data_IF_610783955769
#
_entry.id   IF_610783955769
#
_cell.length_a   1.000
_cell.length_b   1.000
_cell.length_c   1.000
_cell.angle_alpha   90.00
_cell.angle_beta   90.00
_cell.angle_gamma   90.00
#
_symmetry.space_group_name_H-M   'P 1'
#
loop_
_entity.id
_entity.type
_entity.pdbx_description
1 polymer ?
#
# COMPACT_ATOMS: atom_id res chain seq x y z
N UNK A 1 12.83 11.60 -20.10
CA UNK A 1 12.36 12.13 -20.89
C UNK A 1 10.82 12.55 -20.30
N UNK A 2 10.48 14.51 -19.47
CA UNK A 2 9.85 15.04 -19.17
C UNK A 2 9.68 14.38 -18.05
N UNK A 3 10.08 13.17 -16.34
CA UNK A 3 9.57 12.56 -15.38
C UNK A 3 10.49 13.74 -14.56
N UNK A 4 11.71 13.82 -14.96
CA UNK A 4 12.61 14.39 -13.71
C UNK A 4 12.55 15.78 -13.45
N UNK A 5 11.97 16.75 -14.36
CA UNK A 5 12.28 18.12 -14.14
C UNK A 5 11.10 18.76 -13.34
N UNK A 6 10.10 18.33 -13.38
CA UNK A 6 9.29 18.50 -12.27
C UNK A 6 9.50 18.69 -10.96
N UNK A 7 10.65 16.95 -10.51
CA UNK A 7 10.71 17.31 -9.08
C UNK A 7 12.09 18.59 -8.57
N UNK A 8 12.73 18.61 -9.31
CA UNK A 8 13.57 19.80 -9.15
C UNK A 8 13.25 20.64 -9.32
N UNK A 9 12.22 21.52 -9.41
CA UNK A 9 11.51 23.05 -9.10
C UNK A 9 11.15 23.22 -7.78
N UNK A 10 10.73 22.41 -7.12
CA UNK A 10 9.90 22.48 -5.78
C UNK A 10 11.01 22.52 -4.30
N UNK A 11 12.66 22.50 -5.09
CA UNK A 11 13.52 22.95 -3.69
C UNK A 11 13.62 24.34 -3.06
N UNK A 12 12.68 25.44 -3.87
CA UNK A 12 13.30 26.81 -3.41
C UNK A 12 12.30 27.85 -2.70
N UNK A 13 11.52 27.14 -2.64
CA UNK A 13 10.68 28.03 -1.78
C UNK A 13 9.64 27.47 -0.34
N UNK A 14 10.17 27.64 0.77
CA UNK A 14 9.82 27.32 1.96
C UNK A 14 8.80 27.41 2.59
N UNK A 15 7.86 26.51 1.50
CA UNK A 15 6.52 25.99 2.24
C UNK A 15 6.37 24.46 1.78
N UNK A 16 6.48 23.48 3.06
CA UNK A 16 6.22 21.90 3.02
C UNK A 16 4.86 22.16 1.94
N UNK A 17 5.13 21.82 0.67
CA UNK A 17 4.05 21.73 0.12
C UNK A 17 3.32 20.34 0.09
N UNK A 18 2.08 20.26 0.92
CA UNK A 18 1.37 18.98 1.57
C UNK A 18 0.91 18.73 -0.34
N UNK A 19 1.63 17.36 -0.56
CA UNK A 19 1.41 16.24 -1.98
C UNK A 19 0.24 15.52 -0.85
N UNK A 20 -1.08 15.62 -1.48
CA UNK A 20 -1.91 14.78 -1.48
C UNK A 20 -2.45 13.91 -2.79
N UNK A 21 -2.72 12.71 -2.46
CA UNK A 21 -3.24 11.51 -3.60
C UNK A 21 -4.44 10.47 -3.14
N UNK A 22 -4.45 9.65 -4.18
CA UNK A 22 -5.46 8.59 -3.74
C UNK A 22 -4.69 7.47 -3.52
N UNK A 23 -4.92 6.66 -2.19
CA UNK A 23 -4.33 5.56 -1.57
C UNK A 23 -5.37 4.58 -2.32
N UNK A 24 -5.01 3.28 -2.34
CA UNK A 24 -6.33 2.13 -2.36
C UNK A 24 -5.91 1.45 -0.97
N UNK A 25 -6.93 1.40 -0.13
CA UNK A 25 -6.77 0.70 1.11
C UNK A 25 -6.89 -0.64 0.80
N UNK A 26 -6.08 -1.52 1.57
CA UNK A 26 -6.07 -3.14 1.20
C UNK A 26 -5.18 -3.41 -0.06
N UNK A 27 -4.43 -2.24 -0.87
CA UNK A 27 -3.79 -3.03 -1.61
C UNK A 27 -2.47 -3.17 -1.27
N UNK A 28 -2.34 -4.38 -1.40
CA UNK A 28 -1.02 -5.00 -1.16
C UNK A 28 0.71 -4.51 -1.39
N UNK A 29 1.33 -3.87 -0.90
CA UNK A 29 2.54 -3.08 -1.84
C UNK A 29 3.58 -4.11 -2.69
N UNK A 30 3.74 -4.03 -3.78
CA UNK A 30 4.20 -4.76 -4.89
C UNK A 30 5.82 -4.88 -4.39
N UNK A 31 6.46 -3.77 -3.98
CA UNK A 31 8.15 -3.69 -3.94
C UNK A 31 8.24 -5.12 -3.68
N UNK A 32 7.90 -5.23 -2.44
CA UNK A 32 8.58 -5.90 -1.33
C UNK A 32 8.13 -7.27 -1.64
N UNK A 33 7.55 -8.02 -2.70
CA UNK A 33 7.78 -8.85 -3.40
C UNK A 33 8.41 -9.46 -4.72
N UNK A 34 8.52 -7.95 -5.43
CA UNK A 34 9.53 -7.95 -6.53
C UNK A 34 10.78 -8.26 -6.02
N UNK A 35 11.22 -7.36 -4.45
CA UNK A 35 12.23 -7.76 -4.05
C UNK A 35 12.41 -8.91 -3.92
N UNK A 36 11.62 -9.67 -2.80
CA UNK A 36 11.52 -10.99 -2.80
C UNK A 36 11.89 -12.10 -4.02
N UNK A 37 11.39 -11.97 -5.18
CA UNK A 37 11.14 -12.98 -6.16
C UNK A 37 12.68 -12.17 -6.87
N UNK A 38 12.93 -11.57 -7.09
CA UNK A 38 14.52 -10.73 -7.49
C UNK A 38 15.17 -12.14 -6.85
N UNK A 39 15.61 -12.32 -5.41
CA UNK A 39 16.17 -12.82 -4.85
C UNK A 39 16.05 -14.62 -4.94
N UNK A 40 14.65 -15.13 -5.30
CA UNK A 40 14.17 -15.97 -5.02
C UNK A 40 14.53 -16.59 -7.02
N UNK A 41 14.19 -15.93 -8.00
CA UNK A 41 14.25 -16.57 -9.28
C UNK A 41 15.38 -15.26 -10.11
N UNK A 42 15.83 -15.76 -11.20
CA UNK A 42 16.75 -15.38 -11.77
C UNK A 42 16.49 -14.91 -13.35
N UNK A 43 15.29 -15.40 -14.04
CA UNK A 43 15.62 -14.88 -15.33
C UNK A 43 13.91 -14.62 -15.35
N UNK A 44 12.95 -14.78 -14.37
CA UNK A 44 11.74 -14.82 -14.88
C UNK A 44 11.13 -14.16 -12.90
N UNK A 45 11.63 -12.96 -12.34
CA UNK A 45 11.32 -12.89 -11.45
C UNK A 45 9.91 -11.82 -11.79
N UNK A 46 9.82 -10.97 -12.59
CA UNK A 46 8.83 -9.63 -12.61
C UNK A 46 7.48 -10.58 -12.86
N UNK A 47 7.60 -11.83 -13.82
CA UNK A 47 6.45 -12.29 -13.80
C UNK A 47 5.95 -13.40 -12.53
N UNK A 48 6.84 -13.56 -12.23
CA UNK A 48 6.48 -14.08 -10.49
C UNK A 48 6.21 -13.60 -10.08
N UNK A 49 6.70 -12.22 -9.65
CA UNK A 49 6.18 -10.91 -8.72
C UNK A 49 4.81 -10.29 -8.76
N UNK A 50 4.37 -9.90 -10.57
CA UNK A 50 2.94 -10.07 -10.59
C UNK A 50 1.67 -11.39 -10.35
N UNK A 51 2.42 -12.33 -10.32
CA UNK A 51 1.54 -13.46 -9.93
C UNK A 51 1.43 -13.56 -8.83
N UNK A 52 2.48 -13.38 -7.85
CA UNK A 52 2.19 -13.84 -6.24
C UNK A 52 1.66 -12.90 -5.77
N UNK A 53 1.72 -11.56 -6.32
CA UNK A 53 1.06 -10.24 -5.59
C UNK A 53 -0.43 -10.44 -6.29
N UNK A 54 -0.46 -10.88 -6.76
CA UNK A 54 -2.47 -11.14 -7.65
C UNK A 54 -2.57 -12.09 -6.85
N UNK A 55 -2.18 -13.18 -6.63
CA UNK A 55 -2.67 -14.69 -5.67
C UNK A 55 -3.25 -13.55 -4.04
N UNK A 56 -2.18 -12.89 -3.65
CA UNK A 56 -2.06 -12.93 -2.73
C UNK A 56 -3.14 -11.34 -2.28
N UNK A 57 -3.31 -10.54 -3.38
CA UNK A 57 -4.36 -9.74 -3.46
C UNK A 57 -5.59 -10.16 -3.32
N UNK A 58 -5.61 -11.55 -4.05
CA UNK A 58 -7.47 -12.15 -4.00
C UNK A 58 -7.16 -12.57 -2.81
N UNK A 59 -6.25 -13.42 -1.83
CA UNK A 59 -6.90 -14.26 -0.29
C UNK A 59 -6.70 -12.83 0.72
N UNK A 60 -5.95 -11.56 0.10
CA UNK A 60 -6.32 -10.40 1.25
C UNK A 60 -7.83 -9.81 0.69
N UNK A 61 -8.41 -9.96 0.34
CA UNK A 61 -9.67 -9.02 -0.22
C UNK A 61 -10.51 -10.36 -0.45
N UNK A 62 -10.53 -11.46 -0.37
CA UNK A 62 -11.26 -12.85 0.55
C UNK A 62 -12.01 -12.64 1.28
N UNK A 63 -13.22 -12.07 1.45
CA UNK A 63 -14.31 -12.44 3.14
C UNK A 63 -14.10 -13.36 3.45
N UNK A 64 -14.21 -14.71 3.22
CA UNK A 64 -13.87 -15.86 3.88
C UNK A 64 -12.29 -16.14 4.45
N UNK A 65 -11.19 -14.85 3.85
CA UNK A 65 -9.92 -15.51 4.75
C UNK A 65 -9.85 -14.41 5.60
N UNK A 66 -10.54 -14.67 7.11
CA UNK A 66 -10.22 -13.00 7.88
C UNK A 66 -9.10 -13.43 8.84
N UNK A 67 -8.32 -13.76 8.79
CA UNK A 67 -7.20 -13.76 10.01
C UNK A 67 -7.12 -13.03 10.95
N UNK A 68 -8.52 -12.35 11.72
CA UNK A 68 -8.34 -11.57 12.56
C UNK A 68 -9.13 -12.22 14.09
N UNK A 69 -8.77 -11.78 15.07
CA UNK A 69 -9.00 -12.06 16.14
C UNK A 69 -9.94 -11.15 16.83
N UNK A 70 -11.41 -11.08 17.34
CA UNK A 70 -12.23 -10.39 18.41
C UNK A 70 -11.90 -10.24 19.81
N UNK A 71 -11.24 -9.03 20.55
CA UNK A 71 -11.28 -9.15 21.92
C UNK A 71 -11.44 -7.81 22.44
N UNK A 72 -12.12 -8.57 23.90
CA UNK A 72 -12.87 -7.10 24.64
C UNK A 72 -11.56 -6.94 25.43
N UNK A 73 -10.96 -5.59 25.19
CA UNK A 73 -10.10 -4.57 25.95
C UNK A 73 -10.39 -3.15 26.26
N UNK A 74 -9.82 -2.65 27.15
CA UNK A 74 -10.91 -1.43 27.85
C UNK A 74 -12.36 -0.63 27.69
N UNK A 75 -12.88 -1.68 27.52
CA UNK A 75 -14.50 -1.60 27.40
C UNK A 75 -15.29 -1.87 25.89
N UNK A 76 -14.19 -1.95 25.13
CA UNK A 76 -14.52 -1.74 23.72
C UNK A 76 -13.75 -3.01 22.92
N UNK A 77 -14.82 -3.39 21.72
CA UNK A 77 -14.11 -4.83 20.91
C UNK A 77 -12.78 -4.53 20.18
N UNK A 78 -12.10 -4.64 20.25
CA UNK A 78 -10.92 -4.63 19.05
C UNK A 78 -10.60 -5.51 18.94
N UNK A 79 -9.97 -5.68 17.28
CA UNK A 79 -9.91 -6.91 16.03
C UNK A 79 -8.40 -6.59 16.30
N UNK A 80 -7.15 -7.75 16.86
CA UNK A 80 -6.23 -8.14 16.23
C UNK A 80 -5.81 -9.06 15.10
N UNK A 81 -5.08 -8.88 14.37
CA UNK A 81 -4.12 -9.77 13.81
C UNK A 81 -3.77 -10.94 13.80
N UNK A 82 -4.19 -11.92 13.39
CA UNK A 82 -2.84 -13.33 13.61
C UNK A 82 -2.33 -13.63 12.61
N UNK A 83 -1.09 -13.17 13.35
CA UNK A 83 0.18 -13.26 12.35
C UNK A 83 0.47 -15.05 11.92
N UNK A 84 0.50 -15.74 12.65
CA UNK A 84 0.53 -17.19 12.19
C UNK A 84 -0.13 -18.12 11.06
N UNK A 85 -1.28 -17.11 10.76
CA UNK A 85 -2.35 -17.44 9.28
C UNK A 85 -1.26 -16.62 7.95
N UNK A 86 -0.82 -15.64 8.87
CA UNK A 86 0.31 -14.68 7.44
C UNK A 86 1.55 -15.79 7.42
N UNK A 87 2.32 -16.03 8.47
CA UNK A 87 3.30 -16.98 8.21
C UNK A 87 3.27 -17.98 7.56
N UNK A 88 2.10 -18.93 7.15
CA UNK A 88 1.57 -20.21 6.60
C UNK A 88 1.33 -19.58 5.19
N UNK A 89 1.57 -18.57 4.85
CA UNK A 89 0.82 -18.20 3.54
C UNK A 89 2.45 -19.03 2.40
N UNK A 90 3.53 -18.31 2.74
CA UNK A 90 4.76 -18.67 2.78
C UNK A 90 5.97 -19.15 3.02
N UNK A 91 4.71 -20.71 4.56
CA UNK A 91 6.18 -21.60 4.85
C UNK A 91 5.98 -22.65 3.64
N UNK A 92 7.47 -23.08 3.38
CA UNK A 92 7.52 -24.49 2.25
C UNK A 92 6.75 -26.01 2.79
N UNK A 93 5.92 -25.69 3.35
CA UNK A 93 4.80 -27.10 3.62
C UNK A 93 3.96 -27.15 2.11
N UNK A 94 3.55 -28.45 1.79
CA UNK A 94 3.01 -28.77 0.29
C UNK A 94 2.00 -28.26 -0.28
N UNK A 95 1.42 -27.24 0.25
CA UNK A 95 0.34 -26.43 -1.02
C UNK A 95 0.60 -25.08 -0.67
N UNK A 96 2.18 -24.47 -0.38
CA UNK A 96 2.69 -23.16 -0.74
C UNK A 96 2.66 -22.45 -2.13
N UNK A 97 1.40 -22.09 -2.32
CA UNK A 97 1.27 -21.19 -3.80
C UNK A 97 2.68 -20.01 -3.84
N UNK A 98 2.88 -19.60 -3.23
CA UNK A 98 3.86 -18.15 -2.84
C UNK A 98 5.11 -18.70 -2.43
N UNK A 99 6.12 -19.61 -3.56
CA UNK A 99 7.72 -20.37 -2.82
C UNK A 99 8.13 -19.07 -3.47
N UNK A 100 8.08 -17.97 -1.76
CA UNK A 100 9.12 -17.07 -1.98
C UNK A 100 10.44 -17.80 -1.11
N UNK A 101 11.99 -17.13 -1.18
CA UNK A 101 13.04 -17.89 -0.45
C UNK A 101 12.46 -17.35 1.05
N UNK A 102 13.27 -18.30 2.28
CA UNK A 102 13.02 -18.12 3.03
C UNK A 102 13.53 -17.05 3.95
N UNK A 103 14.57 -16.75 2.95
CA UNK A 103 15.06 -14.61 3.35
C UNK A 103 14.21 -13.74 2.83
N UNK A 104 12.91 -13.96 2.11
CA UNK A 104 12.47 -13.32 1.22
C UNK A 104 10.97 -12.70 2.41
N UNK A 105 10.75 -12.84 4.22
CA UNK A 105 9.73 -12.92 4.88
C UNK A 105 9.21 -11.48 5.38
N UNK A 106 10.68 -11.06 5.80
CA UNK A 106 9.62 -9.52 6.88
C UNK A 106 8.78 -8.43 5.85
N UNK A 107 9.58 -7.65 5.01
CA UNK A 107 8.85 -6.65 4.14
C UNK A 107 7.78 -7.37 3.67
N UNK A 108 7.50 -8.44 2.88
CA UNK A 108 6.05 -9.09 1.74
C UNK A 108 5.21 -9.55 3.42
N UNK A 109 5.28 -10.18 4.21
CA UNK A 109 4.46 -10.63 5.66
C UNK A 109 4.08 -9.07 6.15
N UNK A 110 4.86 -8.16 6.11
CA UNK A 110 4.30 -6.70 6.85
C UNK A 110 3.31 -5.87 5.33
N UNK A 111 3.44 -6.02 4.25
CA UNK A 111 2.62 -5.72 3.22
C UNK A 111 1.32 -6.48 3.21
N UNK A 112 1.21 -7.46 3.70
CA UNK A 112 0.26 -8.25 3.50
C UNK A 112 -0.60 -7.99 4.64
N UNK A 113 -0.19 -7.72 5.89
CA UNK A 113 -0.43 -7.49 7.33
C UNK A 113 -1.00 -6.08 7.59
N UNK A 114 -0.26 -5.10 6.48
CA UNK A 114 -0.52 -4.22 6.76
C UNK A 114 -2.29 -3.73 5.54
N UNK A 115 -2.29 -4.27 4.46
CA UNK A 115 -3.15 -4.47 3.68
C UNK A 115 -4.33 -4.90 4.37
N UNK A 116 -4.16 -6.32 5.44
CA UNK A 116 -5.45 -6.66 6.18
C UNK A 116 -5.66 -5.44 6.80
N UNK A 117 -4.95 -4.90 8.12
CA UNK A 117 -5.39 -4.06 9.24
C UNK A 117 -6.04 -3.14 7.80
N UNK A 118 -5.70 -2.51 6.89
CA UNK A 118 -6.31 -1.48 6.51
C UNK A 118 -7.70 -1.46 5.40
N UNK A 119 -7.79 -2.59 4.89
CA UNK A 119 -9.30 -3.10 4.97
C UNK A 119 -9.93 -3.73 6.41
N UNK A 120 -9.65 -3.68 7.29
CA UNK A 120 -10.06 -4.09 8.27
C UNK A 120 -11.05 -2.63 8.62
N UNK A 121 -9.77 -1.54 9.05
CA UNK A 121 -10.32 -0.10 9.09
C UNK A 121 -11.05 0.70 8.46
N UNK A 122 -11.31 0.19 7.03
CA UNK A 122 -11.49 1.23 6.33
C UNK A 122 -13.16 0.40 5.69
N UNK A 123 -12.95 -1.15 5.54
CA UNK A 123 -14.05 -2.15 4.94
C UNK A 123 -14.14 -3.37 5.55
N UNK A 124 -14.43 -3.61 6.90
CA UNK A 124 -14.08 -4.21 7.82
C UNK A 124 -15.26 -6.23 7.24
N UNK A 125 -16.02 -5.28 6.30
CA UNK A 125 -17.37 -6.59 6.21
C UNK A 125 -17.18 -6.80 4.45
N UNK A 126 -17.10 -5.83 3.83
CA UNK A 126 -16.90 -6.43 1.79
C UNK A 126 -15.72 -6.03 1.72
N UNK A 127 -14.96 -5.87 2.20
CA UNK A 127 -12.99 -6.53 1.84
C UNK A 127 -12.60 -6.18 0.15
N UNK A 128 -13.70 -5.25 -0.04
CA UNK A 128 -12.95 -4.35 -1.56
C UNK A 128 -12.24 -3.12 -1.08
N UNK A 129 -11.16 -3.22 -2.22
CA UNK A 129 -10.11 -2.26 -2.08
C UNK A 129 -11.10 -0.70 -1.83
N UNK A 130 -10.49 0.49 -0.97
CA UNK A 130 -11.21 1.56 -1.13
C UNK A 130 -10.22 2.64 -1.70
N UNK A 131 -10.65 3.55 -2.47
CA UNK A 131 -10.01 4.65 -2.84
C UNK A 131 -10.07 5.68 -1.70
N UNK A 132 -8.78 5.70 -0.80
CA UNK A 132 -8.97 7.08 0.35
C UNK A 132 -7.99 8.28 -0.47
N UNK A 133 -8.69 9.35 0.51
CA UNK A 133 -7.46 10.77 0.30
C UNK A 133 -6.27 10.21 0.95
N UNK A 134 -5.12 10.81 0.80
CA UNK A 134 -3.80 10.31 1.21
C UNK A 134 -2.83 11.13 1.24
N UNK A 135 -2.47 11.90 2.38
CA UNK A 135 -1.41 12.91 2.53
C UNK A 135 0.12 12.39 2.26
N UNK A 136 0.93 12.04 1.43
CA UNK A 136 1.76 11.52 0.65
C UNK A 136 2.82 11.41 1.29
N UNK A 137 3.16 12.64 2.42
CA UNK A 137 4.02 12.52 3.34
C UNK A 137 3.63 12.36 4.47
N UNK A 138 2.63 12.75 4.82
CA UNK A 138 2.50 12.57 6.90
C UNK A 138 1.91 10.76 6.72
N UNK A 139 1.75 9.91 5.89
CA UNK A 139 1.59 9.08 5.69
C UNK A 139 0.03 8.13 6.66
N UNK A 140 -0.66 9.72 6.39
CA UNK A 140 -2.19 9.54 7.13
C UNK A 140 -3.32 9.86 6.37
N UNK A 141 -4.82 9.75 6.30
CA UNK A 141 -5.62 10.01 5.57
C UNK A 141 -5.66 11.84 5.39
N UNK A 142 -5.78 12.10 4.52
CA UNK A 142 -5.79 13.75 3.94
C UNK A 142 -6.77 14.25 4.24
N UNK A 143 -7.47 15.13 4.70
CA UNK A 143 -8.61 16.28 4.65
C UNK A 143 -8.99 16.62 3.36
N UNK A 144 -10.36 16.85 2.94
CA UNK A 144 -10.76 17.37 1.75
C UNK A 144 -10.56 19.04 1.80
N UNK A 145 -9.60 19.86 2.88
CA UNK A 145 -9.18 21.18 2.87
C UNK A 145 -8.05 21.06 2.54
N UNK A 146 -7.32 20.21 2.64
CA UNK A 146 -5.92 19.37 2.32
C UNK A 146 -5.80 19.67 0.49
N UNK A 147 -6.71 18.76 0.51
CA UNK A 147 -6.36 18.38 -1.34
C UNK A 147 -6.86 19.84 -1.73
N UNK A 148 -7.77 20.13 -1.60
CA UNK A 148 -8.44 21.75 -2.39
C UNK A 148 -6.94 22.21 -2.06
N UNK A 149 -6.16 22.50 -1.15
CA UNK A 149 -5.19 23.35 -1.18
C UNK A 149 -4.51 23.18 -1.86
N UNK A 150 -3.93 21.71 -2.57
CA UNK A 150 -2.89 21.12 -3.38
C UNK A 150 -3.39 21.32 -4.70
N UNK A 151 -4.78 21.59 -5.00
CA UNK A 151 -5.44 21.59 -6.59
C UNK A 151 -5.37 23.12 -6.53
N UNK A 152 -5.34 23.87 -5.56
CA UNK A 152 -4.97 25.51 -5.53
C UNK A 152 -3.70 26.13 -6.15
N UNK A 153 -2.63 25.56 -5.25
CA UNK A 153 -1.44 25.57 -5.42
C UNK A 153 -0.76 25.14 -7.03
N UNK A 154 -1.52 23.74 -7.10
CA UNK A 154 -1.20 23.40 -8.95
C UNK A 154 -1.78 24.24 -10.10
N UNK A 155 -2.97 24.69 -9.89
CA UNK A 155 -3.28 25.57 -10.88
C UNK A 155 -2.99 27.10 -10.73
N UNK A 156 -2.11 27.87 -9.62
CA UNK A 156 -1.25 28.86 -9.77
C UNK A 156 -0.34 28.88 -10.57
N UNK A 157 0.67 27.57 -10.45
CA UNK A 157 1.84 27.22 -10.24
C UNK A 157 1.86 27.24 -11.78
N UNK A 158 0.71 26.55 -12.37
CA UNK A 158 0.15 26.06 -14.01
C UNK A 158 0.29 27.46 -14.96
N UNK A 159 -0.95 28.05 -14.39
CA UNK A 159 -0.84 29.52 -14.71
C UNK A 159 0.06 30.69 -14.69
N UNK A 160 0.70 31.27 -13.39
CA UNK A 160 2.27 31.04 -13.90
C UNK A 160 3.24 31.02 -14.68
N UNK A 161 3.71 29.53 -14.93
CA UNK A 161 3.94 28.96 -16.15
C UNK A 161 3.50 29.28 -17.44
N UNK A 162 2.44 29.01 -17.25
CA UNK A 162 1.49 29.95 -19.37
C UNK A 162 1.68 31.53 -19.11
N UNK A 163 2.19 32.62 -18.65
CA UNK A 163 2.23 33.70 -18.40
C UNK A 163 3.90 34.31 -18.99
N UNK A 164 4.82 33.11 -18.63
CA UNK A 164 6.18 33.25 -18.82
C UNK A 164 6.42 32.68 -20.07
N UNK A 165 5.78 31.75 -21.28
CA UNK A 165 6.01 31.73 -22.18
C UNK A 165 5.42 32.56 -23.31
#
# INVERSE_FOLDING_TARGET
>A
MIGGVMIFLLKHKKFWIQITGIKRMGEAATGPFEDACLHSFSEDYEEKSTRICSLLQHDVTNPMWHPFKKEFVDGKFKYFLILIFIYELFSPCHSCYYRLSVDAPKAAYKAVADALMELNDCNPSARYLIPELWSLNDGRKASLQEAIKCVIIELKTYKSLERKR
#
